data_IF_848880345314
#
_entry.id   IF_848880345314
#
_cell.length_a   1.000
_cell.length_b   1.000
_cell.length_c   1.000
_cell.angle_alpha   90.00
_cell.angle_beta   90.00
_cell.angle_gamma   90.00
#
_symmetry.space_group_name_H-M   'P 1'
#
loop_
_entity.id
_entity.type
_entity.pdbx_description
1 polymer ?
#
# COMPACT_ATOMS: atom_id res chain seq x y z
N UNK A 1 17.09 -22.82 28.99
CA UNK A 1 17.94 -22.05 27.95
C UNK A 1 16.80 -21.01 27.66
N UNK A 2 17.27 -19.81 27.39
CA UNK A 2 16.36 -19.00 26.55
C UNK A 2 16.44 -18.98 25.12
N UNK A 3 15.69 -19.62 23.83
CA UNK A 3 16.22 -19.92 22.83
C UNK A 3 16.71 -18.43 22.06
N UNK A 4 17.42 -17.95 21.56
CA UNK A 4 17.72 -16.48 20.73
C UNK A 4 16.91 -16.16 20.08
N UNK A 5 16.43 -14.96 20.54
CA UNK A 5 15.54 -14.44 19.09
C UNK A 5 16.13 -14.35 17.50
N UNK A 6 14.63 -14.35 17.09
CA UNK A 6 15.17 -14.08 15.47
C UNK A 6 16.32 -13.09 15.47
N UNK A 7 16.35 -11.63 15.21
CA UNK A 7 17.30 -10.95 15.19
C UNK A 7 18.67 -11.75 15.72
N UNK A 8 18.93 -12.68 16.27
CA UNK A 8 19.99 -12.77 17.09
C UNK A 8 20.61 -14.18 15.98
N UNK A 9 19.30 -14.57 15.97
CA UNK A 9 19.94 -16.19 15.08
C UNK A 9 20.29 -15.20 13.62
N UNK A 10 19.22 -14.45 13.12
CA UNK A 10 19.61 -13.65 12.00
C UNK A 10 20.67 -12.83 11.94
N UNK A 11 21.71 -12.49 13.02
CA UNK A 11 23.01 -11.92 13.06
C UNK A 11 24.29 -13.19 13.28
N UNK A 12 23.53 -14.55 13.85
CA UNK A 12 24.57 -15.29 14.02
C UNK A 12 24.76 -16.09 12.51
N UNK A 13 23.78 -16.25 11.78
CA UNK A 13 23.80 -16.50 10.80
C UNK A 13 24.18 -15.99 9.40
N UNK A 14 24.29 -14.30 9.55
CA UNK A 14 25.09 -13.23 8.74
C UNK A 14 26.38 -13.67 9.15
N UNK A 15 27.28 -13.58 10.44
CA UNK A 15 28.19 -14.49 10.83
C UNK A 15 28.97 -15.42 10.05
N UNK A 16 27.74 -17.05 9.90
CA UNK A 16 28.62 -17.95 9.35
C UNK A 16 28.43 -18.14 8.35
N UNK A 17 28.03 -17.74 7.76
CA UNK A 17 27.25 -17.88 6.33
C UNK A 17 27.48 -16.53 5.26
N UNK A 18 27.86 -16.68 4.28
CA UNK A 18 28.25 -15.45 2.93
C UNK A 18 27.26 -15.45 1.94
N UNK A 19 26.58 -14.49 2.24
CA UNK A 19 25.62 -13.71 1.09
C UNK A 19 24.38 -14.34 1.55
N UNK A 20 24.17 -14.02 3.17
CA UNK A 20 22.64 -14.27 3.38
C UNK A 20 21.62 -13.45 3.39
N UNK A 21 21.85 -12.03 2.73
CA UNK A 21 20.66 -11.65 1.90
C UNK A 21 20.37 -11.98 0.35
N UNK A 22 21.64 -12.47 -0.30
CA UNK A 22 20.90 -13.14 -1.17
C UNK A 22 20.45 -14.47 -1.06
N UNK A 23 20.35 -15.37 -0.24
CA UNK A 23 19.74 -16.62 0.23
C UNK A 23 18.53 -16.21 0.24
N UNK A 24 17.84 -15.00 0.96
CA UNK A 24 17.10 -14.74 1.62
C UNK A 24 16.19 -14.71 0.24
N UNK A 25 16.95 -13.83 -0.73
CA UNK A 25 16.34 -13.55 -1.44
C UNK A 25 16.34 -14.34 -2.76
N UNK A 26 16.71 -15.31 -3.02
CA UNK A 26 16.49 -16.58 -3.57
C UNK A 26 15.27 -17.35 -2.60
N UNK A 27 14.66 -17.47 -1.39
CA UNK A 27 14.00 -18.40 -0.70
C UNK A 27 12.76 -17.44 -0.88
N UNK A 28 12.71 -16.11 -1.15
CA UNK A 28 11.20 -15.28 -1.07
C UNK A 28 11.00 -15.54 -2.40
N UNK A 29 12.24 -15.08 -3.55
CA UNK A 29 11.68 -15.38 -5.15
C UNK A 29 10.69 -16.40 -5.42
N UNK A 30 10.70 -17.23 -4.65
CA UNK A 30 10.05 -18.59 -4.86
C UNK A 30 8.42 -18.56 -5.19
N UNK A 31 8.32 -17.46 -4.43
CA UNK A 31 6.90 -17.04 -4.70
C UNK A 31 6.60 -15.98 -5.46
N UNK A 32 6.35 -15.87 -6.96
CA UNK A 32 5.71 -15.09 -7.68
C UNK A 32 4.19 -14.51 -7.68
N UNK A 33 3.28 -15.25 -7.18
CA UNK A 33 2.11 -15.16 -7.35
C UNK A 33 1.47 -14.56 -5.96
N UNK A 34 0.73 -13.20 -6.34
CA UNK A 34 -0.09 -12.31 -5.98
C UNK A 34 -0.80 -13.04 -4.74
N UNK A 35 -1.30 -13.12 -3.65
CA UNK A 35 -2.48 -13.72 -3.03
C UNK A 35 -3.17 -12.39 -3.02
N UNK A 36 -4.75 -13.03 -2.78
CA UNK A 36 -6.00 -12.11 -2.87
C UNK A 36 -5.72 -10.66 -2.01
N UNK A 37 -5.10 -10.58 -0.99
CA UNK A 37 -5.16 -9.48 -0.47
C UNK A 37 -4.51 -8.33 -1.08
N UNK A 38 -3.28 -8.74 -2.07
CA UNK A 38 -2.48 -8.26 -2.81
C UNK A 38 -3.28 -7.39 -3.79
N UNK A 39 -4.03 -8.04 -4.27
CA UNK A 39 -4.72 -7.81 -5.60
C UNK A 39 -6.15 -6.20 -5.08
N UNK A 40 -6.60 -7.19 -4.01
CA UNK A 40 -7.28 -6.28 -3.26
C UNK A 40 -7.01 -5.01 -2.91
N UNK A 41 -5.83 -5.07 -1.95
CA UNK A 41 -5.37 -3.87 -1.67
C UNK A 41 -4.70 -3.16 -3.26
N UNK A 42 -4.29 -3.57 -4.30
CA UNK A 42 -3.82 -2.75 -5.42
C UNK A 42 -5.03 -1.68 -6.18
N UNK A 43 -6.00 -2.67 -6.05
CA UNK A 43 -7.53 -2.08 -6.47
C UNK A 43 -8.08 -1.12 -5.85
N UNK A 44 -7.42 -0.92 -4.62
CA UNK A 44 -7.65 0.81 -3.32
C UNK A 44 -6.80 1.91 -4.29
N UNK A 45 -6.39 1.64 -5.32
CA UNK A 45 -5.50 2.58 -5.93
C UNK A 45 -4.76 3.50 -5.01
N UNK A 46 -4.86 3.53 -3.93
CA UNK A 46 -3.84 4.19 -2.95
C UNK A 46 -2.60 4.87 -3.44
N UNK A 47 -2.47 6.15 -3.41
CA UNK A 47 -1.34 7.13 -3.82
C UNK A 47 -0.18 6.75 -2.93
N UNK A 48 -0.60 6.18 -1.96
CA UNK A 48 0.90 6.03 -0.91
C UNK A 48 0.80 4.78 -0.26
N UNK A 49 1.90 3.40 -0.65
CA UNK A 49 1.93 2.42 -0.18
C UNK A 49 3.12 2.05 0.74
N UNK A 50 3.35 1.66 2.04
CA UNK A 50 4.49 1.56 2.51
C UNK A 50 4.57 -0.08 3.26
N UNK A 51 5.36 -0.74 3.14
CA UNK A 51 5.55 -2.38 3.21
C UNK A 51 7.05 -2.47 3.69
N UNK A 52 6.72 -3.73 4.75
CA UNK A 52 8.04 -4.33 5.44
C UNK A 52 8.52 -5.34 4.71
N UNK A 53 7.90 -5.95 3.68
CA UNK A 53 8.20 -7.06 2.86
C UNK A 53 9.31 -6.97 1.96
N UNK A 54 10.34 -7.81 1.65
CA UNK A 54 10.89 -7.59 0.62
C UNK A 54 10.71 -8.14 -0.71
N UNK A 55 9.29 -8.86 -1.11
CA UNK A 55 8.97 -9.59 -1.97
C UNK A 55 8.26 -8.25 -2.97
N UNK A 56 7.96 -8.80 -4.63
CA UNK A 56 7.39 -8.13 -5.03
C UNK A 56 6.20 -8.26 -5.59
N UNK A 57 5.13 -8.58 -4.56
CA UNK A 57 3.57 -9.35 -4.82
C UNK A 57 2.76 -8.27 -5.02
N UNK A 58 3.13 -7.09 -4.31
CA UNK A 58 2.24 -5.65 -4.52
C UNK A 58 2.60 -4.95 -5.57
N UNK A 59 3.88 -5.03 -6.27
CA UNK A 59 3.94 -4.59 -7.27
C UNK A 59 3.39 -5.15 -8.71
N UNK A 60 3.99 -6.66 -8.45
CA UNK A 60 2.55 -7.51 -9.78
C UNK A 60 1.62 -7.31 -9.28
N UNK A 61 0.46 -7.17 -8.52
CA UNK A 61 -0.54 -7.00 -7.88
C UNK A 61 -1.02 -5.46 -8.71
N UNK A 62 -0.16 -4.55 -8.56
CA UNK A 62 -0.61 -3.17 -8.96
C UNK A 62 -0.53 -3.25 -10.55
N UNK A 63 0.55 -3.97 -10.90
CA UNK A 63 0.52 -4.13 -12.40
C UNK A 63 -0.64 -4.56 -13.11
N UNK A 64 -1.20 -5.95 -12.51
CA UNK A 64 -2.45 -6.38 -12.88
C UNK A 64 -3.57 -5.84 -12.92
N UNK A 65 -3.55 -4.80 -11.94
CA UNK A 65 -4.51 -4.23 -11.70
C UNK A 65 -4.54 -2.50 -12.39
N UNK A 66 -3.83 -2.25 -13.33
CA UNK A 66 -3.46 -1.05 -13.93
C UNK A 66 -4.47 -1.06 -15.18
N UNK A 67 -4.84 0.36 -15.38
CA UNK A 67 -5.82 -0.04 -16.65
C UNK A 67 -4.94 0.11 -17.86
N UNK A 68 -5.72 -0.28 -19.08
CA UNK A 68 -5.31 -0.86 -20.28
C UNK A 68 -4.54 0.42 -20.47
N UNK A 69 -3.66 0.80 -21.21
CA UNK A 69 -2.42 1.77 -21.45
C UNK A 69 -1.82 2.48 -20.94
N UNK A 70 -1.72 2.53 -19.22
CA UNK A 70 -0.63 2.37 -18.41
C UNK A 70 0.59 1.86 -18.83
N UNK A 71 1.56 2.35 -19.19
CA UNK A 71 2.78 1.97 -19.18
C UNK A 71 3.75 1.21 -18.09
N UNK A 72 4.01 -0.06 -17.88
CA UNK A 72 4.41 -0.81 -16.60
C UNK A 72 5.29 -0.01 -15.41
N UNK A 73 6.00 1.32 -16.39
CA UNK A 73 6.90 2.43 -15.40
C UNK A 73 6.40 3.21 -14.60
N UNK A 74 4.52 3.39 -14.95
CA UNK A 74 4.25 4.88 -14.19
C UNK A 74 2.80 4.18 -13.31
N UNK A 75 3.26 2.35 -13.50
CA UNK A 75 1.90 2.22 -12.18
C UNK A 75 2.28 2.25 -10.60
N UNK A 76 3.59 2.05 -10.58
CA UNK A 76 4.19 2.48 -9.05
C UNK A 76 5.40 2.46 -8.99
N UNK A 77 5.82 3.66 -8.14
CA UNK A 77 7.40 3.86 -8.32
C UNK A 77 7.79 3.34 -6.82
N UNK A 78 8.79 2.50 -7.00
CA UNK A 78 9.09 2.07 -6.01
C UNK A 78 10.44 2.55 -4.92
N UNK A 79 10.25 3.22 -3.43
CA UNK A 79 11.41 3.58 -3.05
C UNK A 79 11.98 2.95 -2.21
N UNK A 80 13.06 2.72 -1.88
CA UNK A 80 14.34 4.03 -2.76
C UNK A 80 14.89 4.25 -3.90
N UNK A 81 14.38 2.82 -4.87
CA UNK A 81 15.13 2.76 -6.02
C UNK A 81 14.26 3.36 -6.81
N UNK A 82 12.99 3.88 -7.17
CA UNK A 82 12.68 5.02 -8.11
C UNK A 82 11.96 5.84 -7.23
N UNK A 83 11.76 6.88 -7.73
CA UNK A 83 11.14 7.91 -7.44
C UNK A 83 10.02 8.42 -7.81
N UNK A 84 8.71 9.04 -7.77
CA UNK A 84 7.24 9.44 -8.24
C UNK A 84 7.38 10.46 -8.75
N UNK A 85 7.16 10.53 -9.96
CA UNK A 85 6.42 11.69 -10.74
C UNK A 85 5.11 12.70 -10.05
N UNK A 86 5.20 13.38 -10.47
CA UNK A 86 3.54 14.25 -10.13
C UNK A 86 2.36 13.35 -9.85
N UNK A 87 1.80 13.01 -8.74
CA UNK A 87 0.46 12.14 -8.70
C UNK A 87 0.94 11.06 -9.36
N UNK A 88 1.81 9.99 -9.18
CA UNK A 88 2.26 9.29 -9.21
C UNK A 88 2.20 8.36 -8.22
N UNK A 89 1.70 7.21 -8.09
CA UNK A 89 1.46 6.13 -7.05
C UNK A 89 2.79 5.74 -6.71
N UNK A 90 3.28 5.21 -5.38
CA UNK A 90 4.29 5.06 -4.91
C UNK A 90 4.29 4.33 -3.57
N UNK A 91 5.35 2.97 -3.96
CA UNK A 91 5.43 1.87 -2.36
C UNK A 91 6.83 2.15 -1.90
N UNK A 92 6.80 2.64 -0.36
CA UNK A 92 7.72 2.72 0.25
C UNK A 92 8.01 0.92 0.78
N UNK A 93 9.20 0.59 0.44
CA UNK A 93 10.00 -0.76 0.88
C UNK A 93 10.85 -0.54 2.52
N UNK A 94 10.84 -0.33 3.31
CA UNK A 94 10.87 -0.28 4.86
C UNK A 94 12.75 -0.52 4.71
N UNK A 95 12.56 -2.31 4.52
CA UNK A 95 13.55 -3.20 5.08
C UNK A 95 14.30 -3.59 3.45
N UNK A 96 14.50 -2.41 2.64
CA UNK A 96 14.73 -2.93 1.37
C UNK A 96 13.88 -4.42 0.17
N UNK A 97 14.65 -4.66 -0.48
CA UNK A 97 13.49 -5.31 -1.49
C UNK A 97 14.32 -6.58 -2.06
N UNK A 98 13.97 -7.67 -2.68
CA UNK A 98 14.87 -8.94 -2.97
C UNK A 98 15.14 -8.73 -4.44
N UNK A 99 14.88 -7.61 -5.15
CA UNK A 99 15.60 -7.03 -6.40
C UNK A 99 16.90 -6.31 -6.29
N UNK A 100 17.52 -5.97 -4.82
CA UNK A 100 18.38 -5.62 -4.73
C UNK A 100 18.75 -6.42 -3.28
N UNK A 101 19.46 -7.10 -2.95
CA UNK A 101 19.62 -8.30 -2.06
C UNK A 101 20.70 -7.10 -1.02
N UNK A 102 21.31 -6.55 -1.71
CA UNK A 102 21.91 -6.07 -0.67
C UNK A 102 21.65 -4.58 -0.03
N UNK A 103 20.21 -3.98 -0.44
CA UNK A 103 19.39 -3.66 0.49
C UNK A 103 18.93 -4.21 1.75
N UNK A 104 18.69 -5.69 2.16
CA UNK A 104 17.68 -6.15 2.80
C UNK A 104 18.41 -5.83 3.96
N UNK A 105 17.03 -5.99 5.29
CA UNK A 105 17.46 -5.39 6.56
C UNK A 105 17.02 -6.67 7.28
N UNK A 106 17.95 -7.30 8.09
CA UNK A 106 17.68 -8.24 8.63
C UNK A 106 18.35 -8.95 10.15
N UNK A 107 19.76 -8.14 10.25
CA UNK A 107 20.47 -8.71 11.57
C UNK A 107 20.17 -7.47 12.63
N UNK A 108 20.30 -7.69 13.87
CA UNK A 108 20.54 -6.38 14.70
C UNK A 108 21.42 -5.28 13.99
N UNK A 109 22.37 -6.06 13.86
CA UNK A 109 23.59 -5.12 12.82
C UNK A 109 22.98 -4.19 11.73
N UNK A 110 21.96 -4.28 11.06
CA UNK A 110 21.52 -3.80 9.90
C UNK A 110 20.41 -2.85 10.78
N UNK A 111 19.67 -3.42 11.81
CA UNK A 111 18.41 -2.56 12.48
C UNK A 111 19.68 -1.48 13.11
N UNK A 112 20.62 -1.62 13.45
CA UNK A 112 21.24 -0.96 14.48
C UNK A 112 22.10 0.40 13.79
N UNK A 113 22.69 -0.13 12.53
CA UNK A 113 23.65 0.89 10.97
C UNK A 113 21.88 1.68 10.38
N UNK A 114 20.93 1.05 10.61
CA UNK A 114 19.43 1.74 9.84
C UNK A 114 19.69 3.19 9.99
N UNK A 115 20.38 3.57 10.89
CA UNK A 115 20.78 5.15 10.58
C UNK A 115 21.25 5.82 9.73
N UNK A 116 21.64 5.33 8.45
CA UNK A 116 22.39 5.57 7.40
C UNK A 116 21.36 6.03 6.46
N UNK A 117 21.15 4.85 5.92
CA UNK A 117 20.58 4.75 4.25
C UNK A 117 19.35 4.30 4.64
N UNK A 118 18.78 4.03 5.46
CA UNK A 118 17.32 3.86 5.50
C UNK A 118 16.51 4.99 6.63
N UNK A 119 17.24 6.04 7.45
CA UNK A 119 16.46 7.14 7.84
C UNK A 119 15.99 7.52 7.03
N UNK A 120 15.46 7.97 5.46
CA UNK A 120 14.79 9.03 4.75
C UNK A 120 13.66 8.26 4.67
N UNK A 121 13.50 6.80 5.00
CA UNK A 121 12.04 6.06 4.72
C UNK A 121 11.41 6.06 5.98
N UNK A 122 12.25 6.31 7.09
CA UNK A 122 11.47 6.72 8.38
C UNK A 122 11.27 7.61 8.25
N UNK A 123 11.64 8.73 7.82
CA UNK A 123 10.98 10.15 7.64
C UNK A 123 9.76 10.40 7.02
N UNK A 124 9.61 9.26 5.83
CA UNK A 124 8.47 9.20 5.00
C UNK A 124 7.31 9.02 5.90
N UNK A 125 7.37 7.42 6.46
CA UNK A 125 6.66 6.66 7.43
C UNK A 125 6.13 7.68 8.06
N UNK A 126 6.98 8.30 8.91
CA UNK A 126 6.66 9.67 10.00
C UNK A 126 5.79 10.61 9.36
N UNK A 127 5.88 11.34 8.19
CA UNK A 127 5.46 12.16 7.20
C UNK A 127 3.66 11.51 6.88
N UNK A 128 3.58 10.48 6.63
CA UNK A 128 3.06 9.20 6.39
C UNK A 128 1.45 9.62 7.53
N UNK A 129 2.00 9.33 8.71
CA UNK A 129 1.60 8.85 9.56
C UNK A 129 1.23 10.61 10.76
N UNK A 130 1.60 11.40 10.33
CA UNK A 130 1.36 13.00 10.44
C UNK A 130 0.20 13.45 9.58
N UNK A 131 0.06 13.18 8.57
CA UNK A 131 -0.67 13.59 7.55
C UNK A 131 -1.92 12.92 6.86
N UNK A 132 -1.43 11.64 7.03
CA UNK A 132 -2.93 10.39 6.36
C UNK A 132 -3.24 9.84 7.95
N UNK A 133 -4.49 8.82 7.12
CA UNK A 133 -5.32 7.93 8.18
C UNK A 133 -4.48 6.57 7.49
N UNK A 134 -3.85 6.21 8.18
CA UNK A 134 -2.93 4.82 7.75
C UNK A 134 -3.99 3.69 7.97
N UNK A 135 -3.93 2.73 6.58
CA UNK A 135 -4.89 1.33 6.65
C UNK A 135 -3.92 0.19 6.96
N UNK A 136 -3.50 -0.74 7.93
CA UNK A 136 -2.88 -1.30 8.34
C UNK A 136 -2.85 -2.66 8.30
N UNK A 137 -2.60 -3.27 7.48
CA UNK A 137 -3.03 -5.18 6.83
C UNK A 137 -1.59 -5.89 6.88
N UNK A 138 -1.82 -7.06 7.51
CA UNK A 138 -0.89 -8.68 7.30
C UNK A 138 0.24 -7.91 8.24
N UNK A 139 0.16 -7.39 9.28
CA UNK A 139 1.14 -7.17 10.03
C UNK A 139 0.92 -7.30 11.55
N UNK A 140 2.28 -7.92 12.21
CA UNK A 140 1.76 -8.59 13.12
C UNK A 140 2.13 -7.02 14.40
N UNK A 141 2.25 -5.92 13.51
CA UNK A 141 2.76 -4.76 14.56
C UNK A 141 4.17 -5.14 15.23
N UNK A 142 5.14 -6.54 15.02
CA UNK A 142 6.47 -6.42 16.17
C UNK A 142 7.53 -6.08 15.24
N UNK A 143 7.57 -4.70 14.40
CA UNK A 143 8.71 -4.84 13.92
C UNK A 143 9.02 -3.17 14.81
N UNK A 144 10.20 -3.76 15.46
CA UNK A 144 10.54 -2.51 16.61
C UNK A 144 11.01 -0.93 15.72
N UNK A 145 11.48 -1.41 14.28
CA UNK A 145 11.72 0.06 13.49
C UNK A 145 10.59 1.12 13.34
N UNK A 146 9.50 0.27 13.03
CA UNK A 146 8.51 0.86 12.54
C UNK A 146 7.41 1.37 14.05
N UNK A 147 7.48 0.50 15.22
CA UNK A 147 6.96 1.16 16.49
C UNK A 147 7.43 2.15 16.97
N UNK A 148 8.80 2.02 17.40
CA UNK A 148 9.34 3.04 17.55
C UNK A 148 9.42 4.78 16.46
N UNK A 149 9.23 4.48 15.71
CA UNK A 149 8.79 5.28 14.63
C UNK A 149 7.27 5.95 15.28
N UNK A 150 6.27 5.09 14.76
CA UNK A 150 5.12 5.41 15.08
C UNK A 150 4.55 6.05 16.82
N UNK A 151 5.83 5.42 17.96
CA UNK A 151 5.43 5.98 19.10
C UNK A 151 5.96 7.64 19.06
N UNK A 152 7.28 8.06 18.59
CA UNK A 152 7.66 9.18 17.91
C UNK A 152 6.57 10.61 17.97
N UNK A 153 6.13 9.60 16.84
CA UNK A 153 4.52 10.54 16.02
C UNK A 153 3.63 11.02 16.83
N UNK A 154 3.48 9.52 17.55
CA UNK A 154 2.40 9.64 18.85
C UNK A 154 2.53 10.91 19.76
N UNK A 155 3.72 10.59 20.48
CA UNK A 155 4.50 11.67 21.26
C UNK A 155 4.34 13.33 20.80
N UNK A 156 4.86 13.08 19.20
CA UNK A 156 5.09 14.77 18.58
C UNK A 156 3.76 15.02 19.17
N UNK A 157 2.44 14.54 18.05
CA UNK A 157 0.98 14.85 18.09
C UNK A 157 0.43 15.21 19.62
N UNK A 158 0.75 14.55 20.74
CA UNK A 158 0.38 14.62 22.18
C UNK A 158 1.13 16.21 22.52
N UNK A 159 2.33 16.28 21.69
CA UNK A 159 2.69 18.20 22.21
C UNK A 159 1.88 19.16 21.63
N UNK A 160 1.36 18.58 20.47
CA UNK A 160 0.72 19.61 19.59
C UNK A 160 -0.91 19.67 20.61
N UNK A 161 -1.23 18.41 20.95
CA UNK A 161 -2.66 18.47 21.63
C UNK A 161 -2.49 19.21 22.64
N UNK A 162 -1.59 20.17 23.43
CA UNK A 162 -1.84 21.42 24.24
C UNK A 162 -2.35 22.77 23.63
N UNK A 163 -2.34 22.51 22.47
CA UNK A 163 -3.09 23.98 21.70
C UNK A 163 -4.26 23.56 20.70
N UNK A 164 -4.74 22.74 21.01
CA UNK A 164 -6.52 22.37 20.65
C UNK A 164 -6.56 21.48 19.17
N UNK A 165 -5.26 20.66 19.11
CA UNK A 165 -5.68 19.59 18.19
C UNK A 165 -6.24 18.41 18.74
N UNK A 166 -7.34 17.66 17.80
CA UNK A 166 -8.30 16.61 17.70
C UNK A 166 -7.35 15.25 18.11
N UNK A 167 -7.76 14.68 18.97
CA UNK A 167 -7.25 13.16 18.96
C UNK A 167 -8.38 12.14 18.42
N UNK A 168 -7.84 12.01 16.55
CA UNK A 168 -7.81 10.92 15.93
C UNK A 168 -6.39 9.90 16.37
N UNK A 169 -7.19 8.75 16.05
CA UNK A 169 -6.06 7.15 15.49
C UNK A 169 -5.18 7.74 14.02
N UNK A 170 -4.07 7.62 14.77
CA UNK A 170 -2.97 7.14 13.65
C UNK A 170 -3.59 6.66 12.37
N UNK A 171 -4.22 5.42 12.54
CA UNK A 171 -4.89 4.41 11.66
C UNK A 171 -5.79 3.56 11.98
N UNK A 172 -6.13 2.31 11.61
CA UNK A 172 -7.32 1.33 11.16
C UNK A 172 -5.74 0.18 11.26
N UNK A 173 -6.02 -0.67 12.18
CA UNK A 173 -5.47 -1.91 11.89
C UNK A 173 -6.71 -3.00 11.34
N UNK A 174 -6.30 -3.86 10.57
CA UNK A 174 -6.97 -4.74 10.70
C UNK A 174 -6.42 -6.12 11.03
N UNK A 175 -6.85 -7.17 12.12
CA UNK A 175 -6.04 -8.21 12.45
C UNK A 175 -7.12 -9.36 12.43
N UNK A 176 -6.23 -10.18 11.63
CA UNK A 176 -6.35 -11.46 12.11
C UNK A 176 -6.12 -12.68 12.69
N UNK A 177 -4.58 -12.33 13.92
CA UNK A 177 -4.44 -12.80 14.91
C UNK A 177 -5.66 -13.36 15.71
N UNK A 178 -6.52 -12.41 16.32
CA UNK A 178 -7.64 -12.03 17.38
C UNK A 178 -6.50 -11.70 18.74
N UNK A 179 -5.58 -10.97 18.51
CA UNK A 179 -5.13 -10.91 20.19
C UNK A 179 -5.46 -9.53 20.42
N UNK A 180 -6.50 -9.85 21.60
CA UNK A 180 -6.91 -8.95 22.52
C UNK A 180 -6.01 -8.21 23.66
N UNK A 181 -4.54 -8.81 23.78
CA UNK A 181 -3.72 -8.00 24.57
C UNK A 181 -3.23 -7.47 23.13
N UNK A 182 -2.94 -7.61 22.23
CA UNK A 182 -2.43 -6.03 20.94
C UNK A 182 -3.23 -5.48 21.05
N UNK A 183 -4.53 -5.39 20.63
CA UNK A 183 -5.78 -4.54 20.75
C UNK A 183 -5.42 -3.22 22.01
N UNK A 184 -5.20 -3.65 23.26
CA UNK A 184 -5.29 -2.93 24.18
C UNK A 184 -3.77 -2.60 24.70
N UNK A 185 -2.68 -3.18 23.94
CA UNK A 185 -1.32 -2.54 24.02
C UNK A 185 -1.57 -1.44 22.63
N UNK A 186 -2.17 -1.43 21.91
CA UNK A 186 -2.07 -0.41 20.94
C UNK A 186 -3.74 0.32 20.95
N UNK A 187 -4.19 0.76 22.44
CA UNK A 187 -5.47 1.38 22.19
C UNK A 187 -4.84 2.86 22.42
N UNK A 188 -5.66 3.97 21.79
CA UNK A 188 -5.90 5.24 21.67
C UNK A 188 -4.34 5.57 20.82
N UNK A 189 -3.68 4.22 19.90
CA UNK A 189 -2.70 4.97 18.87
C UNK A 189 -3.68 4.78 17.36
N UNK A 190 -4.02 3.16 17.54
CA UNK A 190 -5.04 3.13 16.07
C UNK A 190 -6.20 2.37 16.86
N UNK A 191 -7.60 2.35 15.62
CA UNK A 191 -8.72 1.79 15.81
C UNK A 191 -7.84 0.24 15.14
N UNK A 192 -7.98 -0.34 16.20
CA UNK A 192 -7.89 -2.07 16.36
C UNK A 192 -9.61 -3.02 16.11
N UNK A 193 -9.38 -3.43 14.23
CA UNK A 193 -10.75 -4.04 13.91
C UNK A 193 -10.05 -5.39 13.44
N UNK A 194 -10.49 -6.53 14.92
CA UNK A 194 -10.35 -7.86 14.92
C UNK A 194 -11.34 -8.21 14.03
N UNK A 195 -10.93 -8.73 13.23
CA UNK A 195 -11.96 -9.58 12.09
C UNK A 195 -12.43 -10.73 12.72
N UNK A 196 -13.84 -11.58 12.78
CA UNK A 196 -14.89 -12.11 13.07
C UNK A 196 -14.11 -13.42 12.44
N UNK A 197 -14.28 -14.77 13.35
CA UNK A 197 -13.88 -16.07 12.61
C UNK A 197 -13.10 -16.63 14.04
N UNK A 198 -13.48 -18.08 14.26
CA UNK A 198 -13.32 -18.76 15.33
C UNK A 198 -11.36 -18.88 15.03
N UNK A 199 -10.99 -19.37 13.57
CA UNK A 199 -9.69 -19.96 13.26
C UNK A 199 -9.39 -18.32 12.78
N UNK A 200 -7.53 -18.93 13.04
CA UNK A 200 -6.99 -17.48 11.74
C UNK A 200 -6.98 -17.71 10.60
N UNK A 201 -7.62 -18.73 9.75
CA UNK A 201 -8.30 -18.89 8.25
C UNK A 201 -9.49 -18.09 7.97
N UNK A 202 -10.52 -18.28 8.78
CA UNK A 202 -11.71 -17.78 8.91
C UNK A 202 -11.31 -16.42 9.12
N UNK A 203 -10.51 -15.50 9.56
CA UNK A 203 -10.30 -14.18 9.76
C UNK A 203 -9.33 -13.92 8.62
N UNK A 204 -8.92 -14.80 8.20
CA UNK A 204 -7.92 -14.61 6.62
C UNK A 204 -9.22 -14.14 5.40
N UNK A 205 -10.09 -14.82 5.73
CA UNK A 205 -11.08 -15.22 4.56
C UNK A 205 -11.89 -13.98 5.06
N UNK A 206 -12.36 -13.01 6.49
CA UNK A 206 -12.89 -12.21 6.52
C UNK A 206 -12.11 -10.70 6.25
N UNK A 207 -10.78 -10.66 6.03
CA UNK A 207 -10.15 -9.85 5.42
C UNK A 207 -10.01 -9.33 4.09
N UNK A 208 -10.23 -10.70 3.20
CA UNK A 208 -10.61 -10.39 2.10
C UNK A 208 -11.81 -10.08 1.31
N UNK A 209 -12.80 -10.58 2.05
CA UNK A 209 -13.92 -10.23 2.49
C UNK A 209 -14.59 -8.45 2.50
N UNK A 210 -13.92 -8.55 3.47
CA UNK A 210 -13.77 -6.81 4.14
C UNK A 210 -13.19 -5.86 2.93
N UNK A 211 -11.51 -6.18 2.42
CA UNK A 211 -11.17 -5.49 1.55
C UNK A 211 -11.92 -5.33 0.17
N UNK A 212 -12.27 -6.53 -0.44
CA UNK A 212 -13.68 -6.67 -1.40
C UNK A 212 -14.90 -5.57 -1.74
N UNK A 213 -15.75 -5.62 -0.14
CA UNK A 213 -16.15 -4.78 0.34
C UNK A 213 -15.64 -3.28 0.31
N UNK A 214 -14.58 -2.80 0.82
CA UNK A 214 -14.14 -1.60 0.85
C UNK A 214 -13.50 -0.96 -0.74
N UNK A 215 -13.13 -1.97 -1.94
CA UNK A 215 -12.98 -1.60 -3.01
C UNK A 215 -14.70 -1.61 -3.79
N UNK A 216 -15.28 -2.27 -3.53
CA UNK A 216 -16.37 -1.75 -4.12
C UNK A 216 -16.82 -0.71 -3.94
N UNK A 217 -16.94 -0.21 -2.23
CA UNK A 217 -17.07 1.16 -1.87
C UNK A 217 -16.31 2.38 -2.57
N UNK A 218 -15.26 2.12 -2.29
CA UNK A 218 -14.00 3.01 -2.93
C UNK A 218 -13.94 3.28 -4.43
N UNK A 219 -14.75 2.19 -5.21
CA UNK A 219 -14.32 2.49 -6.80
C UNK A 219 -15.39 3.58 -7.36
N UNK A 220 -14.43 4.50 -8.45
CA UNK A 220 -14.99 5.57 -8.63
C UNK A 220 -15.40 4.75 -10.04
N UNK A 221 -17.35 4.73 -10.25
CA UNK A 221 -17.73 3.77 -11.48
C UNK A 221 -17.27 4.72 -12.65
N UNK A 222 -16.82 6.08 -12.38
CA UNK A 222 -16.73 6.98 -13.46
C UNK A 222 -16.01 6.67 -14.89
N UNK A 223 -15.21 5.93 -14.45
CA UNK A 223 -14.06 5.20 -15.61
C UNK A 223 -14.87 4.85 -16.52
N UNK A 224 -15.68 4.35 -17.01
CA UNK A 224 -16.87 3.64 -18.30
C UNK A 224 -18.12 4.46 -18.20
N UNK A 225 -18.36 6.06 -17.68
CA UNK A 225 -18.98 6.97 -17.49
C UNK A 225 -19.79 6.71 -19.12
N UNK A 226 -18.94 6.82 -20.01
CA UNK A 226 -19.38 7.35 -21.48
C UNK A 226 -19.36 6.23 -22.47
N UNK A 227 -18.68 4.86 -22.03
CA UNK A 227 -18.78 3.87 -22.49
C UNK A 227 -20.38 3.02 -22.94
N UNK A 228 -20.38 2.97 -24.20
CA UNK A 228 -22.11 2.63 -25.24
C UNK A 228 -22.41 1.23 -24.05
N UNK A 229 -21.40 0.38 -23.89
CA UNK A 229 -21.67 -0.80 -23.41
C UNK A 229 -22.29 -0.93 -22.10
N UNK A 230 -22.21 0.76 -21.18
CA UNK A 230 -22.99 0.74 -19.99
C UNK A 230 -24.12 2.23 -20.00
N UNK A 231 -24.14 2.21 -21.46
CA UNK A 231 -25.75 2.85 -21.15
C UNK A 231 -26.87 2.95 -20.94
N UNK A 232 -26.87 1.54 -20.53
CA UNK A 232 -28.32 0.75 -19.91
C UNK A 232 -28.45 1.10 -18.05
N UNK A 233 -26.74 1.41 -17.59
CA UNK A 233 -27.01 2.08 -16.09
C UNK A 233 -27.09 3.24 -15.44
N UNK A 234 -27.23 4.32 -17.02
CA UNK A 234 -27.57 5.69 -16.99
C UNK A 234 -29.02 5.87 -16.91
N UNK A 235 -29.73 6.76 -16.26
CA UNK A 235 -31.25 7.30 -16.52
C UNK A 235 -31.56 8.10 -17.73
N UNK A 236 -32.49 8.45 -17.88
CA UNK A 236 -32.45 9.11 -19.25
C UNK A 236 -31.79 10.74 -19.30
N UNK A 237 -31.82 11.56 -18.53
CA UNK A 237 -31.06 12.79 -18.36
C UNK A 237 -29.60 12.17 -18.64
N UNK A 238 -28.81 11.67 -18.10
CA UNK A 238 -27.54 11.50 -18.28
C UNK A 238 -27.12 10.89 -18.75
N UNK A 239 -27.86 9.63 -19.96
CA UNK A 239 -27.79 8.66 -21.06
C UNK A 239 -27.90 9.93 -22.11
N UNK A 240 -28.29 11.35 -21.97
CA UNK A 240 -28.55 11.90 -23.62
C UNK A 240 -27.11 13.04 -23.02
N UNK A 241 -26.77 13.27 -21.86
CA UNK A 241 -25.13 13.77 -21.70
C UNK A 241 -24.41 12.95 -22.22
N UNK A 242 -24.14 11.87 -21.99
CA UNK A 242 -23.27 10.52 -22.80
C UNK A 242 -23.12 10.99 -23.64
N UNK A 243 -24.47 10.64 -24.39
CA UNK A 243 -24.09 10.95 -26.03
C UNK A 243 -23.72 12.23 -26.88
N UNK A 244 -24.20 13.04 -25.76
CA UNK A 244 -23.46 14.59 -26.56
C UNK A 244 -21.98 14.54 -26.39
N UNK A 245 -21.34 14.13 -25.09
CA UNK A 245 -20.34 14.05 -24.63
C UNK A 245 -19.11 12.64 -26.07
N UNK A 246 -19.81 11.77 -25.91
CA UNK A 246 -19.28 10.65 -27.88
C UNK A 246 -19.62 11.74 -28.68
N UNK A 247 -20.39 11.98 -28.99
CA UNK A 247 -20.80 12.63 -30.33
C UNK A 247 -19.46 14.34 -30.54
N UNK A 248 -19.26 14.97 -28.94
CA UNK A 248 -18.33 15.87 -29.04
C UNK A 248 -17.16 15.27 -29.71
N UNK A 249 -16.77 14.13 -28.86
CA UNK A 249 -14.89 13.16 -28.72
C UNK A 249 -14.50 12.94 -30.43
N UNK A 250 -16.17 12.61 -31.19
CA UNK A 250 -16.03 12.03 -32.57
C UNK A 250 -15.31 13.12 -33.39
N UNK A 251 -15.43 14.76 -33.20
CA UNK A 251 -15.60 15.62 -33.85
C UNK A 251 -14.35 16.58 -33.30
N UNK A 252 -13.98 16.13 -32.59
CA UNK A 252 -12.67 16.79 -31.64
C UNK A 252 -11.07 16.23 -32.79
N UNK A 253 -10.68 17.48 -32.73
CA UNK A 253 -9.12 16.56 -33.36
C UNK A 253 -8.67 16.07 -32.57
N UNK A 254 -7.95 14.94 -33.44
CA UNK A 254 -6.44 14.24 -32.58
C UNK A 254 -5.40 14.69 -32.17
N UNK A 255 -5.08 16.05 -32.39
CA UNK A 255 -3.64 16.49 -32.02
C UNK A 255 -4.17 18.19 -31.86
N UNK A 256 -3.01 18.82 -31.84
CA UNK A 256 -3.04 20.51 -30.84
C UNK A 256 -3.57 20.48 -29.49
N UNK A 257 -4.05 21.74 -28.70
CA UNK A 257 -4.76 22.34 -28.05
C UNK A 257 -6.08 21.63 -27.62
N UNK A 258 -6.56 20.54 -27.75
CA UNK A 258 -7.74 19.77 -27.55
C UNK A 258 -7.65 18.27 -27.54
N UNK A 259 -5.92 17.89 -27.66
CA UNK A 259 -5.92 16.54 -27.59
C UNK A 259 -5.63 16.10 -25.72
N UNK A 260 -5.77 16.78 -25.27
CA UNK A 260 -5.93 16.69 -24.04
C UNK A 260 -6.84 16.61 -23.42
N UNK A 261 -7.68 17.50 -23.80
CA UNK A 261 -9.49 17.11 -23.55
C UNK A 261 -9.75 16.01 -24.10
N UNK A 262 -9.66 15.83 -25.46
CA UNK A 262 -9.87 14.67 -25.92
C UNK A 262 -9.42 13.60 -25.20
N UNK A 263 -8.53 13.07 -24.88
CA UNK A 263 -8.01 12.34 -24.05
C UNK A 263 -8.51 11.82 -22.73
N UNK A 264 -8.70 12.95 -21.90
CA UNK A 264 -9.59 13.10 -20.83
C UNK A 264 -11.05 12.54 -20.93
N UNK A 265 -12.09 12.38 -22.17
CA UNK A 265 -12.92 12.13 -22.05
C UNK A 265 -12.71 10.32 -22.26
N UNK A 266 -11.84 10.07 -23.44
CA UNK A 266 -11.64 8.84 -24.04
C UNK A 266 -11.03 8.03 -22.49
N UNK A 267 -10.35 8.50 -21.92
CA UNK A 267 -10.37 7.90 -20.11
C UNK A 267 -11.76 7.58 -19.72
N UNK A 268 -12.49 8.08 -19.91
CA UNK A 268 -13.88 7.47 -19.67
C UNK A 268 -14.79 6.91 -19.96
N UNK A 269 -14.13 6.14 -21.21
CA UNK A 269 -14.83 5.30 -22.23
C UNK A 269 -15.30 6.25 -23.74
N UNK A 270 -15.42 7.78 -23.69
CA UNK A 270 -16.23 7.56 -24.86
C UNK A 270 -14.77 7.44 -25.95
N UNK A 271 -14.99 6.12 -26.44
CA UNK A 271 -14.45 5.70 -27.97
C UNK A 271 -14.94 5.92 -28.79
#
# INVERSE_FOLDING_TARGET
MKELGHLDVAQLLQQTEKGLPSRVASIIRKHDVPAPAHLLLSALQCKQAITTNYDTLYELACRAVARSGESDDKVVAVLPTSYPGPDQRWLLKMHGSVDEPASIVLTRADFAGYDGASRPAGAVLQAVLLTTHLLVVGTSMTDDNVLRLVHEVVQYRKRSKKKGGQDAPLGTVLDVSGSTLRRRLYEGMFRWCALPGASVFERALNLEVFLDCVAMYASDNLTWLLDVRFADLLDEETSALAEDLRSLVARMPSTGEWAEVRAALQAYGAA
#
